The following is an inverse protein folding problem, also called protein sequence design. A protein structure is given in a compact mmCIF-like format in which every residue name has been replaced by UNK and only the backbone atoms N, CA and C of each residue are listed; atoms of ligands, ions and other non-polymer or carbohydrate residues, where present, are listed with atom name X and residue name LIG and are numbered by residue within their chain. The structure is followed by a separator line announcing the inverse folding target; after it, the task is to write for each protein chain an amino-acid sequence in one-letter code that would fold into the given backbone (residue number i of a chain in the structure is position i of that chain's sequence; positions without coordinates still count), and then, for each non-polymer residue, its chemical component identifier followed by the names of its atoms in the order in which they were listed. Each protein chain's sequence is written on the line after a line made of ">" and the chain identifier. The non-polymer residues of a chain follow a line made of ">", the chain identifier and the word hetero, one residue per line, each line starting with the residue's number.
data_IF_887952381297
#
_entry.id   IF_887952381297
#
_cell.length_a   1.000
_cell.length_b   1.000
_cell.length_c   1.000
_cell.angle_alpha   90.00
_cell.angle_beta   90.00
_cell.angle_gamma   90.00
#
_symmetry.space_group_name_H-M   'P 1'
#
loop_
_entity.id
_entity.type
_entity.pdbx_description
1 polymer ?
#
# COMPACT_ATOMS: atom_id res chain seq x y z
N UNK A 1 14.21 -2.11 -8.66
CA UNK A 1 14.87 -2.93 -7.93
C UNK A 1 15.30 -1.88 -6.82
N UNK A 2 14.30 -2.14 -6.18
CA UNK A 2 14.89 -2.03 -4.60
C UNK A 2 15.35 -2.77 -3.80
N UNK A 3 15.96 -2.27 -2.97
CA UNK A 3 17.00 -3.00 -2.21
C UNK A 3 16.39 -4.57 -1.29
N UNK A 4 15.14 -4.74 -1.35
CA UNK A 4 14.33 -5.91 -0.60
C UNK A 4 13.84 -6.66 -2.04
N UNK A 5 14.44 -6.63 -2.96
CA UNK A 5 13.43 -7.44 -4.15
C UNK A 5 14.37 -8.66 -3.83
N UNK A 6 13.34 -9.85 -3.98
CA UNK A 6 14.09 -11.39 -4.39
C UNK A 6 14.42 -11.76 -5.47
N UNK A 7 15.57 -11.83 -6.35
CA UNK A 7 15.54 -12.40 -7.67
C UNK A 7 15.58 -13.77 -7.55
N UNK A 8 14.80 -14.26 -8.47
CA UNK A 8 14.23 -15.72 -9.07
C UNK A 8 14.99 -15.76 -10.56
N UNK A 9 15.97 -16.68 -10.70
CA UNK A 9 16.71 -16.94 -11.51
C UNK A 9 15.90 -18.03 -12.30
N UNK A 10 15.50 -17.87 -13.46
CA UNK A 10 14.81 -19.04 -14.68
C UNK A 10 15.84 -18.80 -16.26
N UNK A 11 16.00 -20.02 -16.49
CA UNK A 11 16.84 -20.40 -17.63
C UNK A 11 16.89 -19.43 -19.06
N UNK A 12 15.49 -18.66 -18.89
CA UNK A 12 15.47 -17.68 -20.15
C UNK A 12 14.66 -16.12 -19.66
N UNK A 13 14.72 -16.41 -18.58
CA UNK A 13 14.49 -15.37 -17.33
C UNK A 13 14.97 -14.56 -15.82
N UNK A 14 15.00 -13.71 -15.78
CA UNK A 14 14.96 -13.49 -14.32
C UNK A 14 13.67 -12.68 -13.65
N UNK A 15 12.82 -12.93 -12.96
CA UNK A 15 12.13 -12.32 -11.74
C UNK A 15 12.57 -11.82 -10.78
N UNK A 16 11.61 -10.43 -10.49
CA UNK A 16 12.13 -9.87 -9.49
C UNK A 16 11.20 -9.79 -8.72
N UNK A 17 10.53 -10.38 -7.43
CA UNK A 17 9.65 -10.58 -6.45
C UNK A 17 9.99 -10.00 -4.98
N UNK A 18 9.32 -8.66 -4.64
CA UNK A 18 9.24 -7.94 -3.40
C UNK A 18 8.91 -8.42 -2.30
N UNK A 19 9.44 -8.47 -1.21
CA UNK A 19 9.35 -9.31 -0.18
C UNK A 19 7.41 -9.24 0.34
N UNK A 20 6.89 -8.35 0.31
CA UNK A 20 5.36 -8.40 0.48
C UNK A 20 4.85 -9.38 -0.30
N UNK A 21 5.34 -9.80 -1.39
CA UNK A 21 4.71 -9.88 -2.57
C UNK A 21 5.08 -11.31 -2.92
N UNK A 22 5.89 -12.41 -2.14
CA UNK A 22 6.59 -13.32 -1.89
C UNK A 22 6.02 -14.52 -1.64
N UNK A 23 4.78 -14.55 -0.39
CA UNK A 23 3.80 -15.00 0.05
C UNK A 23 2.95 -15.19 -1.01
N UNK A 24 2.70 -14.67 -1.62
CA UNK A 24 1.19 -14.68 -2.36
C UNK A 24 1.74 -15.49 -3.85
N UNK A 25 3.13 -15.20 -4.67
CA UNK A 25 3.22 -16.47 -5.00
C UNK A 25 3.31 -17.91 -5.02
N UNK A 26 2.83 -18.29 -4.09
CA UNK A 26 2.68 -19.56 -3.57
C UNK A 26 1.67 -20.26 -4.73
N UNK A 27 2.72 -21.25 -5.36
CA UNK A 27 1.70 -22.27 -6.40
C UNK A 27 1.85 -21.24 -7.86
N UNK A 28 2.59 -19.89 -7.37
CA UNK A 28 2.80 -19.20 -9.15
C UNK A 28 3.07 -19.87 -10.00
N UNK A 29 2.97 -20.30 -11.27
CA UNK A 29 3.57 -20.48 -12.19
C UNK A 29 4.17 -19.77 -13.46
N UNK A 30 5.47 -19.60 -14.51
CA UNK A 30 5.74 -18.87 -15.20
C UNK A 30 5.46 -19.76 -16.60
N UNK A 31 4.55 -19.94 -16.85
CA UNK A 31 4.63 -20.53 -18.85
C UNK A 31 4.91 -19.58 -19.67
N UNK A 32 5.91 -19.84 -20.61
CA UNK A 32 6.56 -20.09 -21.79
C UNK A 32 6.59 -20.32 -23.08
N UNK A 33 5.72 -20.37 -23.93
CA UNK A 33 5.22 -20.70 -25.06
C UNK A 33 5.75 -20.05 -26.14
N UNK A 34 6.28 -20.47 -27.14
CA UNK A 34 7.16 -20.21 -28.49
C UNK A 34 6.42 -20.85 -29.83
N UNK A 35 5.78 -20.52 -30.32
CA UNK A 35 5.19 -20.96 -31.86
C UNK A 35 5.17 -20.48 -32.76
N UNK A 36 4.58 -21.12 -34.12
CA UNK A 36 4.92 -20.03 -35.89
C UNK A 36 4.62 -18.95 -35.51
N UNK A 37 3.48 -18.32 -34.61
CA UNK A 37 2.86 -16.91 -35.02
C UNK A 37 3.42 -15.89 -33.44
N UNK A 38 4.44 -16.27 -32.84
CA UNK A 38 5.38 -15.82 -31.93
C UNK A 38 5.60 -16.14 -30.50
N UNK A 39 6.41 -15.61 -29.57
CA UNK A 39 6.17 -15.81 -28.12
C UNK A 39 5.01 -15.30 -26.83
N UNK A 40 4.75 -16.07 -26.21
CA UNK A 40 4.18 -15.88 -25.59
C UNK A 40 4.47 -16.18 -23.81
N UNK A 41 4.42 -15.40 -23.01
CA UNK A 41 4.74 -14.76 -21.48
C UNK A 41 3.52 -15.43 -20.38
N UNK A 42 2.96 -16.67 -19.75
CA UNK A 42 1.72 -16.44 -19.21
C UNK A 42 2.20 -16.57 -17.45
N UNK A 43 1.97 -15.48 -16.90
CA UNK A 43 2.19 -16.08 -15.57
C UNK A 43 0.71 -16.62 -14.97
N UNK A 44 0.78 -17.47 -13.92
CA UNK A 44 -0.54 -18.14 -13.58
C UNK A 44 -0.02 -17.75 -11.82
N UNK A 45 -0.82 -16.82 -11.11
CA UNK A 45 -0.68 -16.76 -10.00
C UNK A 45 -2.02 -17.05 -9.24
N UNK A 46 -2.57 -18.11 -8.30
CA UNK A 46 -3.83 -18.41 -8.09
C UNK A 46 -4.26 -17.91 -6.64
N UNK A 47 -2.94 -17.65 -6.07
CA UNK A 47 -3.03 -16.94 -5.23
C UNK A 47 -2.14 -15.30 -4.96
N UNK A 48 -1.97 -14.93 -6.35
CA UNK A 48 -1.74 -13.95 -6.02
C UNK A 48 -2.46 -12.36 -5.64
N UNK A 49 -3.82 -12.88 -5.23
CA UNK A 49 -4.86 -11.65 -4.57
C UNK A 49 -3.93 -11.22 -3.20
N UNK A 50 -3.02 -10.55 -2.99
CA UNK A 50 -2.85 -10.11 -1.82
C UNK A 50 -3.65 -10.75 -0.49
N UNK A 51 -3.09 -11.27 0.31
CA UNK A 51 -3.79 -11.86 1.12
C UNK A 51 -5.19 -10.86 1.91
N UNK A 52 -6.40 -11.71 2.33
CA UNK A 52 -6.95 -10.70 3.07
C UNK A 52 -6.70 -10.89 4.56
N UNK A 53 -5.46 -9.71 4.55
CA UNK A 53 -5.28 -9.79 5.81
C UNK A 53 -5.97 -10.34 7.04
N UNK A 54 -5.47 -11.90 7.81
CA UNK A 54 -6.54 -12.39 8.45
C UNK A 54 -7.13 -11.63 9.60
N UNK A 55 -8.13 -11.28 9.61
CA UNK A 55 -9.10 -11.01 10.92
C UNK A 55 -8.03 -10.71 12.16
N UNK A 56 -7.41 -11.78 12.74
CA UNK A 56 -6.80 -11.52 13.87
C UNK A 56 -5.27 -10.86 13.73
N UNK A 57 -5.13 -10.71 12.54
CA UNK A 57 -3.76 -9.39 12.33
C UNK A 57 -4.00 -8.16 13.22
N UNK A 58 -3.07 -7.79 13.99
CA UNK A 58 -2.62 -6.56 14.37
C UNK A 58 -3.30 -5.26 13.66
N UNK A 59 -3.79 -4.38 14.20
CA UNK A 59 -4.65 -2.69 13.95
C UNK A 59 -3.74 -2.30 12.66
N UNK A 60 -2.61 -2.18 13.39
CA UNK A 60 -1.24 -1.57 12.18
C UNK A 60 -1.37 -2.27 10.50
N UNK A 61 -1.16 -3.47 10.76
CA UNK A 61 -1.02 -4.65 9.44
C UNK A 61 -2.21 -4.22 8.89
N UNK A 62 -3.69 -4.80 9.79
CA UNK A 62 -5.06 -4.68 8.65
C UNK A 62 -5.30 -3.03 7.73
N UNK A 63 -4.89 -2.05 9.16
CA UNK A 63 -4.72 -0.51 7.76
C UNK A 63 -3.76 -0.45 6.82
N UNK A 64 -2.57 -0.81 7.24
CA UNK A 64 -1.55 -0.75 5.83
C UNK A 64 -1.86 -1.37 4.72
N UNK A 65 -2.38 -2.58 5.10
CA UNK A 65 -2.86 -3.43 3.58
C UNK A 65 -4.33 -2.78 2.87
N UNK A 66 -5.45 -2.42 3.84
CA UNK A 66 -6.15 -1.23 2.89
C UNK A 66 -5.97 -0.10 2.26
N UNK A 67 -4.59 0.56 2.74
CA UNK A 67 -3.89 1.60 2.65
C UNK A 67 -3.23 1.25 0.96
N UNK A 68 -2.81 -0.19 0.95
CA UNK A 68 -1.56 -0.22 0.17
C UNK A 68 -2.59 -1.16 -0.83
N UNK A 69 -3.68 -1.90 -0.55
CA UNK A 69 -4.56 -2.65 -1.85
C UNK A 69 -5.41 -1.82 -2.22
N UNK A 70 -5.97 -0.83 -1.23
CA UNK A 70 -7.28 -0.07 -2.14
C UNK A 70 -7.35 1.44 -2.22
N UNK A 71 -6.82 1.86 -1.39
CA UNK A 71 -6.47 3.76 -1.31
C UNK A 71 -5.29 4.00 -1.86
N UNK A 72 -4.46 3.89 -2.35
CA UNK A 72 -3.04 4.02 -2.92
C UNK A 72 -3.30 3.51 -4.84
N UNK A 73 -3.86 2.56 -4.77
CA UNK A 73 -4.41 2.43 -6.21
C UNK A 73 -5.11 3.49 -6.96
N UNK A 74 -6.42 3.92 -6.11
CA UNK A 74 -7.25 5.21 -6.23
C UNK A 74 -6.49 6.49 -6.45
N UNK A 75 -5.22 7.06 -5.54
CA UNK A 75 -4.32 8.22 -5.03
C UNK A 75 -3.14 8.13 -6.54
N UNK A 76 -3.02 6.98 -6.89
CA UNK A 76 -1.78 7.10 -8.35
C UNK A 76 -2.11 7.03 -8.94
N UNK A 77 -3.09 7.12 -9.50
CA UNK A 77 -4.20 7.50 -10.67
C UNK A 77 -4.19 9.06 -10.67
N UNK A 78 -3.92 9.90 -9.52
CA UNK A 78 -4.07 11.82 -9.07
C UNK A 78 -2.34 11.84 -8.71
N UNK A 79 -1.44 10.84 -8.60
CA UNK A 79 -0.38 11.18 -8.80
C UNK A 79 0.36 11.25 -7.42
N UNK A 80 -0.68 10.97 -6.15
CA UNK A 80 -0.59 10.90 -4.62
C UNK A 80 -0.38 9.45 -4.28
N UNK A 81 0.09 9.32 -3.21
CA UNK A 81 0.21 8.39 -2.31
C UNK A 81 0.03 8.85 -0.49
N UNK A 82 -0.67 7.65 0.32
CA UNK A 82 -0.22 7.64 1.47
C UNK A 82 0.02 6.29 2.10
N UNK A 83 1.25 6.87 3.63
CA UNK A 83 1.44 5.70 4.29
C UNK A 83 0.96 6.12 5.75
N UNK A 84 0.78 4.77 6.46
CA UNK A 84 0.80 4.62 8.10
C UNK A 84 2.00 4.57 8.26
N UNK A 85 2.14 6.01 9.64
CA UNK A 85 3.25 6.01 10.10
C UNK A 85 2.93 5.55 11.49
N UNK A 86 2.35 5.11 12.61
CA UNK A 86 2.13 4.87 13.66
C UNK A 86 0.32 5.13 13.68
N UNK A 87 0.19 3.87 14.87
CA UNK A 87 -1.16 4.05 15.05
C UNK A 87 -0.70 4.54 17.25
N UNK A 88 -1.55 5.96 17.24
CA UNK A 88 -1.20 6.50 18.68
C UNK A 88 -1.99 5.31 20.03
N UNK A 89 -1.54 5.19 20.72
CA UNK A 89 -2.71 4.62 21.90
C UNK A 89 -3.80 5.22 22.03
N UNK A 90 -3.90 6.13 21.62
CA UNK A 90 -5.19 6.75 21.72
C UNK A 90 -6.14 6.46 20.33
N UNK A 91 -5.77 5.79 19.33
CA UNK A 91 -6.43 4.89 18.61
C UNK A 91 -6.60 5.74 17.38
N UNK A 92 -5.60 6.85 17.48
CA UNK A 92 -5.42 7.51 16.33
C UNK A 92 -4.23 7.18 15.08
N UNK A 93 -4.47 6.96 13.87
CA UNK A 93 -4.05 6.74 12.93
C UNK A 93 -3.17 7.79 12.48
N UNK A 94 -2.01 7.94 12.37
CA UNK A 94 -1.06 8.88 11.74
C UNK A 94 -0.69 8.26 10.08
N UNK A 95 -1.00 9.87 9.50
CA UNK A 95 -0.66 8.70 8.41
C UNK A 95 0.33 10.08 7.71
N UNK A 96 1.17 9.72 6.63
CA UNK A 96 2.40 10.88 5.93
C UNK A 96 1.54 10.68 4.42
N UNK A 97 0.99 11.78 4.09
CA UNK A 97 0.31 11.80 2.60
C UNK A 97 1.76 12.45 1.79
N UNK A 98 1.96 12.09 0.52
CA UNK A 98 3.07 11.98 -0.78
C UNK A 98 2.20 12.02 -2.04
N UNK A 99 3.08 12.85 -2.96
CA UNK A 99 2.99 13.05 -4.17
C UNK A 99 2.57 13.91 -5.08
N UNK A 100 1.86 13.79 -6.26
CA UNK A 100 1.99 15.36 -6.94
C UNK A 100 1.04 16.38 -7.41
N UNK A 101 0.59 16.77 -5.59
CA UNK A 101 0.02 18.01 -5.60
C UNK A 101 0.86 18.98 -4.70
N UNK A 102 2.47 19.01 -5.09
CA UNK A 102 2.97 20.12 -3.89
C UNK A 102 2.24 21.52 -4.03
N UNK A 103 1.41 21.67 -3.24
CA UNK A 103 0.69 23.18 -2.25
C UNK A 103 -0.63 23.32 -3.06
N UNK A 104 -1.90 22.53 -3.16
CA UNK A 104 -3.06 22.56 -3.12
C UNK A 104 -4.05 22.37 -1.99
N UNK A 105 -3.63 23.29 -0.85
CA UNK A 105 -4.37 22.80 0.01
C UNK A 105 -5.45 22.70 0.75
N UNK A 106 -6.57 22.78 -0.34
CA UNK A 106 -8.07 22.41 -0.16
C UNK A 106 -8.50 21.02 -0.64
N UNK A 107 -7.27 20.56 -1.76
CA UNK A 107 -7.33 19.02 -2.34
C UNK A 107 -7.45 17.94 -0.92
N UNK A 108 -6.07 18.67 -0.13
CA UNK A 108 -5.62 17.46 0.85
C UNK A 108 -7.23 17.47 1.80
N UNK A 109 -7.85 18.20 2.01
CA UNK A 109 -8.95 18.33 3.14
C UNK A 109 -9.51 17.21 2.58
N UNK A 110 -10.60 17.16 1.66
CA UNK A 110 -11.25 16.39 0.88
C UNK A 110 -10.95 14.98 1.14
N UNK A 111 -9.42 14.80 0.08
CA UNK A 111 -8.97 13.60 0.23
C UNK A 111 -8.97 12.66 2.07
N UNK A 112 -8.13 13.81 2.54
CA UNK A 112 -8.21 13.39 4.08
C UNK A 112 -9.52 12.78 4.57
N UNK A 113 -10.68 13.61 4.64
CA UNK A 113 -11.63 13.47 4.57
C UNK A 113 -12.17 11.86 4.41
N UNK A 114 -12.11 11.74 2.87
CA UNK A 114 -12.57 10.60 2.46
C UNK A 114 -12.07 9.11 2.90
N UNK A 115 -10.47 9.42 3.20
CA UNK A 115 -9.80 8.13 3.55
C UNK A 115 -10.04 7.88 5.13
N UNK A 116 -10.48 8.96 5.38
CA UNK A 116 -10.47 9.11 7.45
C UNK A 116 -12.31 8.33 7.64
N UNK A 117 -12.76 8.59 6.97
CA UNK A 117 -14.18 7.83 6.87
C UNK A 117 -14.08 6.11 6.45
N UNK A 118 -13.43 6.33 5.28
CA UNK A 118 -13.42 4.79 4.60
C UNK A 118 -12.52 3.83 5.85
N UNK A 119 -11.15 4.26 6.87
CA UNK A 119 -10.82 3.79 7.86
C UNK A 119 -11.70 3.55 9.00
N UNK A 120 -12.48 4.61 9.20
CA UNK A 120 -13.60 4.78 10.44
C UNK A 120 -14.57 3.32 10.23
N UNK A 121 -14.92 3.48 8.71
CA UNK A 121 -15.87 2.37 8.63
C UNK A 121 -15.76 0.82 8.62
N UNK A 122 -14.33 0.52 7.87
CA UNK A 122 -13.51 -0.92 7.66
C UNK A 122 -12.54 -1.01 9.58
N UNK A 123 -12.43 0.02 9.91
CA UNK A 123 -11.83 0.25 11.57
C UNK A 123 -12.31 0.73 12.38
N UNK A 124 -13.66 -0.08 12.87
CA UNK A 124 -14.20 0.67 14.42
C UNK A 124 -13.36 0.68 15.39
N UNK A 125 -12.51 0.49 15.54
CA UNK A 125 -11.18 0.99 16.16
C UNK A 125 -10.23 2.12 16.54
N UNK A 126 -10.32 2.59 15.34
CA UNK A 126 -10.01 4.10 15.21
C UNK A 126 -10.86 4.95 15.36
N UNK A 127 -10.11 5.61 16.59
CA UNK A 127 -11.00 7.04 16.71
C UNK A 127 -10.80 8.30 15.92
N UNK A 128 -10.22 8.09 14.81
CA UNK A 128 -9.89 9.18 13.48
C UNK A 128 -7.98 9.09 13.05
N UNK A 129 -8.10 9.97 11.86
CA UNK A 129 -7.11 9.99 11.67
C UNK A 129 -5.97 11.07 11.22
N UNK A 130 -4.91 11.26 11.73
CA UNK A 130 -4.31 12.96 11.88
C UNK A 130 -2.98 12.52 10.61
N UNK A 131 -2.53 13.97 9.80
CA UNK A 131 -2.01 14.09 9.31
C UNK A 131 -0.14 14.45 9.88
N UNK A 132 0.44 13.26 9.37
CA UNK A 132 2.13 13.43 10.14
C UNK A 132 2.49 15.00 10.06
N UNK A 133 1.88 16.29 9.65
CA UNK A 133 2.43 17.39 9.40
C UNK A 133 1.86 18.18 10.50
N UNK A 134 0.40 17.84 10.68
CA UNK A 134 -0.63 18.11 12.33
C UNK A 134 0.31 17.34 13.55
N UNK A 135 0.67 16.55 13.26
CA UNK A 135 1.23 15.34 14.31
C UNK A 135 2.57 16.74 14.99
N UNK A 136 3.35 16.60 14.02
CA UNK A 136 4.45 17.22 14.31
C UNK A 136 4.53 18.57 14.32
N UNK A 137 3.87 19.43 14.63
CA UNK A 137 2.93 21.15 14.69
C UNK A 137 2.84 21.26 16.51
N UNK A 138 2.86 19.97 16.96
CA UNK A 138 3.16 19.91 18.65
C UNK A 138 4.01 20.47 19.02
N UNK A 139 5.52 20.49 18.29
CA UNK A 139 7.22 20.19 19.27
C UNK A 139 7.64 21.44 18.87
N UNK A 140 7.45 22.43 18.12
CA UNK A 140 8.51 23.36 17.79
C UNK A 140 7.41 25.19 17.96
N UNK A 141 6.88 25.84 18.79
CA UNK A 141 6.68 27.05 19.02
C UNK A 141 7.89 27.58 19.62
N UNK A 142 8.91 27.81 18.58
CA UNK A 142 9.44 29.17 18.90
C UNK A 142 9.13 30.75 17.92
N UNK A 143 8.81 31.75 19.09
CA UNK A 143 8.48 32.79 18.58
C UNK A 143 9.69 33.50 17.45
#
# INVERSE_FOLDING_TARGET
>A
MEDTDTALKFEQLTAYVDELSAPYLEDAEIDFVTDQLGSQLTLKAPNAKMRKVSDDAPLMERVEYLLQSQINPQLAGHGGRVSLMEITDDGLAILQFGGGCNGCSMVDVTLKEGIEKQLLNEFPELKGVRDLTEHQRGEHSYY
#
